data_IF_686895847594
#
_entry.id   IF_686895847594
#
_cell.length_a   1.000
_cell.length_b   1.000
_cell.length_c   1.000
_cell.angle_alpha   90.00
_cell.angle_beta   90.00
_cell.angle_gamma   90.00
#
_symmetry.space_group_name_H-M   'P 1'
#
loop_
_entity.id
_entity.type
_entity.pdbx_description
1 polymer ?
#
# COMPACT_ATOMS: atom_id res chain seq x y z
N UNK A 1 17.75 -9.03 -8.10
CA UNK A 1 16.64 -9.17 -7.72
C UNK A 1 15.75 -8.39 -8.53
N UNK A 2 14.82 -8.23 -9.08
CA UNK A 2 14.26 -7.23 -9.56
C UNK A 2 13.06 -6.26 -8.97
N UNK A 3 13.97 -5.15 -10.18
CA UNK A 3 12.99 -3.84 -9.57
C UNK A 3 11.74 -3.33 -9.30
N UNK A 4 10.94 -2.86 -8.52
CA UNK A 4 9.62 -3.37 -8.71
C UNK A 4 9.09 -1.82 -8.28
N UNK A 5 8.01 -1.67 -8.89
CA UNK A 5 7.17 -0.32 -8.88
C UNK A 5 6.14 -0.43 -7.81
N UNK A 6 6.64 0.49 -6.82
CA UNK A 6 5.71 0.89 -5.64
C UNK A 6 5.12 1.69 -5.14
N UNK A 7 4.22 2.04 -4.81
CA UNK A 7 3.01 3.39 -4.90
C UNK A 7 2.58 3.01 -3.33
N UNK A 8 2.81 4.34 -2.52
CA UNK A 8 2.60 4.33 -1.56
C UNK A 8 1.56 5.63 -1.03
N UNK A 9 0.21 5.57 -0.70
CA UNK A 9 -0.50 6.01 -0.43
C UNK A 9 -0.94 6.18 0.91
N UNK A 10 -0.28 7.18 1.90
CA UNK A 10 -0.44 7.74 2.71
C UNK A 10 -0.42 9.14 3.19
N UNK A 11 -1.16 10.04 4.10
CA UNK A 11 -1.17 11.54 4.49
C UNK A 11 -0.06 11.70 5.57
N UNK A 12 0.42 10.81 5.90
CA UNK A 12 1.92 11.47 6.86
C UNK A 12 3.15 11.18 6.06
N UNK A 13 3.32 12.75 5.75
CA UNK A 13 4.26 13.03 4.52
C UNK A 13 5.89 12.58 5.64
N UNK A 14 6.26 12.36 6.74
CA UNK A 14 7.48 12.15 7.32
C UNK A 14 7.24 10.23 7.24
N UNK A 15 6.51 9.49 7.43
CA UNK A 15 6.56 7.88 7.15
C UNK A 15 6.60 7.95 5.60
N UNK A 16 5.87 8.56 4.58
CA UNK A 16 6.02 8.53 3.38
C UNK A 16 7.78 8.71 2.77
N UNK A 17 8.09 9.49 3.49
CA UNK A 17 9.83 9.93 3.07
C UNK A 17 10.66 8.81 3.62
N UNK A 18 10.25 8.34 4.94
CA UNK A 18 10.95 6.92 5.71
C UNK A 18 11.00 5.59 4.91
N UNK A 19 9.60 5.81 4.27
CA UNK A 19 9.44 4.17 3.36
C UNK A 19 10.18 4.45 1.99
N UNK A 20 10.24 5.49 1.28
CA UNK A 20 10.52 6.04 -0.20
C UNK A 20 11.71 6.33 0.48
N UNK A 21 12.50 6.14 1.18
CA UNK A 21 14.52 5.93 1.08
C UNK A 21 15.07 4.75 1.15
N UNK A 22 13.96 3.86 2.45
CA UNK A 22 13.93 2.90 2.29
C UNK A 22 13.77 1.93 1.12
N UNK A 23 12.86 2.17 0.47
CA UNK A 23 12.84 1.16 -1.34
C UNK A 23 13.70 1.68 -2.17
N UNK A 24 13.72 2.75 -2.41
CA UNK A 24 14.97 3.41 -2.97
C UNK A 24 16.01 2.92 -2.54
N UNK A 25 17.13 2.89 -1.19
CA UNK A 25 17.81 2.32 -1.06
C UNK A 25 18.49 0.58 -1.55
N UNK A 26 16.84 -0.53 -1.89
CA UNK A 26 16.58 -0.95 -2.65
C UNK A 26 16.89 -1.54 -3.81
N UNK A 27 17.01 -0.32 -4.36
CA UNK A 27 16.78 -0.57 -6.00
C UNK A 27 15.36 -0.48 -6.34
N UNK A 28 14.45 0.37 -6.10
CA UNK A 28 12.74 -0.04 -6.33
C UNK A 28 12.89 1.29 -6.68
N UNK A 29 11.69 1.38 -7.39
CA UNK A 29 11.09 2.38 -8.03
C UNK A 29 9.67 2.93 -6.90
N UNK A 30 9.75 4.16 -6.71
CA UNK A 30 8.64 4.65 -5.26
C UNK A 30 8.00 5.44 -6.29
N UNK A 31 6.66 6.14 -5.48
CA UNK A 31 5.66 6.99 -6.04
C UNK A 31 4.61 6.70 -4.91
N UNK A 32 4.79 8.11 -4.52
CA UNK A 32 4.14 8.89 -3.30
C UNK A 32 2.61 9.68 -3.88
N UNK A 33 1.33 9.37 -2.81
CA UNK A 33 0.05 10.19 -2.85
C UNK A 33 -0.12 10.05 -1.63
N UNK A 34 -0.74 11.18 -1.38
CA UNK A 34 -1.08 11.75 0.09
C UNK A 34 -2.87 11.54 0.66
N UNK A 35 -3.35 11.27 -0.73
CA UNK A 35 -4.76 10.97 -0.57
C UNK A 35 -5.60 9.98 -1.36
N UNK A 36 -6.78 9.66 -1.08
CA UNK A 36 -7.22 8.00 -1.42
C UNK A 36 -7.62 8.43 -3.11
N UNK A 37 -8.08 9.39 -3.59
CA UNK A 37 -8.17 9.97 -4.81
C UNK A 37 -7.37 10.15 -5.81
N UNK A 38 -6.24 10.86 -5.38
CA UNK A 38 -4.45 10.85 -6.09
C UNK A 38 -4.28 9.57 -5.89
N UNK A 39 -4.04 8.97 -4.95
CA UNK A 39 -3.53 7.33 -4.90
C UNK A 39 -3.90 6.65 -5.77
N UNK A 40 -5.35 6.55 -5.45
CA UNK A 40 -6.00 5.72 -6.44
C UNK A 40 -5.50 5.86 -8.24
N UNK A 41 -5.69 7.43 -8.82
CA UNK A 41 -5.18 7.76 -10.06
C UNK A 41 -4.16 7.27 -10.04
N UNK A 42 -3.24 7.59 -9.59
CA UNK A 42 -1.70 7.47 -9.28
C UNK A 42 -1.69 5.54 -9.55
N UNK A 43 -2.27 4.99 -8.82
CA UNK A 43 -2.20 3.25 -9.32
C UNK A 43 -2.72 2.86 -10.42
N UNK A 44 -3.32 3.66 -11.76
CA UNK A 44 -3.94 3.52 -12.83
C UNK A 44 -2.90 3.96 -13.30
N UNK A 45 -2.38 5.27 -13.25
CA UNK A 45 -1.22 5.24 -14.06
C UNK A 45 0.29 4.73 -14.19
N UNK A 46 0.32 3.94 -12.91
CA UNK A 46 1.74 3.15 -12.80
C UNK A 46 1.69 2.04 -13.09
N UNK A 47 0.38 1.53 -12.71
CA UNK A 47 0.19 -0.15 -12.93
C UNK A 47 1.43 -0.84 -11.49
N UNK A 48 1.55 -0.74 -10.36
CA UNK A 48 2.62 -0.70 -9.60
C UNK A 48 2.29 -2.60 -9.31
N UNK A 49 3.59 -2.71 -8.62
CA UNK A 49 3.78 -4.26 -8.32
C UNK A 49 3.42 -4.51 -6.87
N UNK A 50 3.69 -3.30 -5.85
CA UNK A 50 3.41 -3.64 -4.46
C UNK A 50 2.48 -2.05 -4.20
N UNK A 51 1.53 -1.81 -3.66
CA UNK A 51 1.11 -0.78 -3.11
C UNK A 51 0.96 -0.63 -1.64
N UNK A 52 1.22 0.38 -0.91
CA UNK A 52 1.12 0.39 0.63
C UNK A 52 -0.26 1.37 0.71
N UNK A 53 -1.60 0.65 1.17
CA UNK A 53 -2.15 2.17 1.37
C UNK A 53 -2.44 1.93 2.85
N UNK A 54 -2.99 3.33 3.46
CA UNK A 54 -3.14 4.00 4.75
C UNK A 54 -4.42 3.44 4.55
N UNK A 55 -5.64 3.21 5.56
CA UNK A 55 -6.88 2.94 5.97
C UNK A 55 -7.11 4.26 6.26
N UNK A 56 -6.57 5.26 7.11
CA UNK A 56 -7.33 6.32 7.35
C UNK A 56 -6.52 7.42 6.78
N UNK A 57 -7.43 8.09 5.11
CA UNK A 57 -6.95 8.98 4.79
C UNK A 57 -7.88 9.98 4.61
N UNK A 58 -7.29 11.60 4.32
CA UNK A 58 -8.72 12.41 4.04
C UNK A 58 -9.87 12.68 3.82
N UNK A 59 -9.57 12.20 2.46
CA UNK A 59 -10.77 11.89 1.51
C UNK A 59 -11.44 10.77 1.42
N UNK A 60 -11.20 9.24 2.33
CA UNK A 60 -12.06 7.99 2.89
C UNK A 60 -11.22 6.98 3.61
N UNK A 61 -11.94 5.58 3.50
CA UNK A 61 -10.99 4.86 3.94
C UNK A 61 -10.57 4.12 3.21
N UNK A 62 -9.33 3.37 3.60
CA UNK A 62 -8.80 2.38 2.23
C UNK A 62 -9.28 1.59 2.37
N UNK A 63 -9.45 0.89 3.39
CA UNK A 63 -10.33 -0.38 3.21
C UNK A 63 -11.69 -0.95 2.31
N UNK A 64 -12.26 -0.14 2.02
CA UNK A 64 -13.25 0.48 1.55
C UNK A 64 -12.57 -0.01 -0.68
N UNK A 65 -11.82 0.62 -0.46
CA UNK A 65 -11.15 0.17 -2.11
C UNK A 65 -10.10 -1.01 -2.08
N UNK A 66 -10.37 -1.74 -0.90
CA UNK A 66 -9.44 -2.86 -1.36
C UNK A 66 -10.08 -4.53 -2.21
N UNK A 67 -11.50 -4.36 -2.54
CA UNK A 67 -11.89 -5.03 -3.23
C UNK A 67 -11.95 -4.65 -4.67
N UNK A 68 -11.74 -3.41 -5.06
CA UNK A 68 -11.30 -2.68 -6.38
C UNK A 68 -10.32 -3.01 -6.76
N UNK A 69 -9.44 -2.14 -5.84
CA UNK A 69 -7.85 -2.84 -6.26
C UNK A 69 -7.47 -4.36 -6.33
N UNK A 70 -8.18 -5.54 -5.46
CA UNK A 70 -7.93 -6.64 -5.74
C UNK A 70 -8.03 -7.26 -7.21
N UNK A 71 -9.49 -6.74 -7.52
CA UNK A 71 -10.37 -7.22 -8.99
C UNK A 71 -9.53 -6.24 -10.25
N UNK A 72 -9.02 -4.98 -9.88
CA UNK A 72 -8.19 -4.13 -11.08
C UNK A 72 -6.53 -4.72 -11.46
N UNK A 73 -6.17 -5.31 -10.46
CA UNK A 73 -4.63 -5.34 -9.96
C UNK A 73 -4.54 -6.68 -9.63
N UNK A 74 -4.96 -7.66 -10.17
CA UNK A 74 -4.52 -8.85 -9.61
C UNK A 74 -3.67 -9.11 -9.09
N UNK A 75 -2.07 -8.52 -10.00
CA UNK A 75 -0.64 -9.47 -10.06
C UNK A 75 -0.33 -8.45 -8.82
N UNK A 76 -0.80 -7.31 -8.40
CA UNK A 76 -0.37 -6.07 -7.31
C UNK A 76 -0.77 -7.09 -5.96
N UNK A 77 0.43 -6.75 -5.39
CA UNK A 77 0.40 -7.43 -3.79
C UNK A 77 0.47 -6.01 -3.07
N UNK A 78 -0.68 -5.72 -2.81
CA UNK A 78 -1.44 -4.85 -1.65
C UNK A 78 -1.25 -4.72 0.24
N UNK A 79 -0.67 -4.16 0.18
CA UNK A 79 -0.68 -3.66 2.20
C UNK A 79 -1.79 -3.02 2.61
N UNK A 80 -2.51 -3.04 3.36
CA UNK A 80 -3.31 -1.88 4.20
C UNK A 80 -2.71 -1.85 5.47
N UNK A 81 -2.07 -0.71 5.62
CA UNK A 81 -1.67 0.08 6.97
C UNK A 81 -3.09 0.56 8.00
N UNK A 82 -2.64 -0.12 8.86
CA UNK A 82 -3.64 0.35 9.83
C UNK A 82 -3.69 0.41 11.74
N UNK A 83 -3.87 1.85 11.68
CA UNK A 83 -3.62 2.16 13.37
C UNK A 83 -4.98 1.12 14.69
N UNK A 84 -5.25 0.48 13.70
CA UNK A 84 -6.72 -0.35 14.29
C UNK A 84 -6.40 -1.70 14.49
N UNK A 85 -7.13 -2.45 15.24
CA UNK A 85 -6.34 -4.04 15.08
C UNK A 85 -7.45 -4.65 14.36
N UNK A 86 -8.86 -3.61 14.20
CA UNK A 86 -10.15 -4.57 13.67
C UNK A 86 -10.37 -3.42 12.44
N UNK A 87 -10.89 -4.61 11.44
CA UNK A 87 -11.41 -3.99 10.57
C UNK A 87 -12.34 -4.58 9.75
N UNK A 88 -13.66 -4.15 9.04
CA UNK A 88 -14.60 -4.50 8.81
C UNK A 88 -14.12 -5.36 7.36
N UNK A 89 -13.47 -5.88 7.40
CA UNK A 89 -13.06 -6.57 6.01
C UNK A 89 -13.45 -7.87 6.04
N UNK A 90 -14.17 -8.66 4.73
CA UNK A 90 -14.33 -9.69 4.35
C UNK A 90 -12.83 -10.52 4.20
N UNK A 91 -12.30 -11.29 4.19
CA UNK A 91 -10.83 -11.63 3.85
C UNK A 91 -11.11 -13.25 3.22
N UNK A 92 -12.03 -13.21 2.26
CA UNK A 92 -12.29 -13.93 1.68
C UNK A 92 -11.05 -14.19 0.67
N UNK A 93 -11.06 -13.01 0.10
CA UNK A 93 -10.30 -12.58 -1.11
C UNK A 93 -8.64 -12.70 -0.61
N UNK A 94 -8.56 -12.73 0.54
CA UNK A 94 -6.97 -12.41 1.07
C UNK A 94 -6.10 -13.88 0.87
N UNK A 95 -6.64 -14.90 0.57
CA UNK A 95 -6.75 -16.12 0.26
C UNK A 95 -6.05 -17.00 -0.94
N UNK A 96 -6.52 -15.91 -1.76
CA UNK A 96 -6.41 -15.72 -3.04
C UNK A 96 -5.42 -14.96 -4.07
N UNK A 97 -5.43 -13.73 -2.97
CA UNK A 97 -4.55 -12.53 -3.60
C UNK A 97 -3.46 -12.29 -2.33
N UNK A 98 -2.21 -11.63 -3.17
CA UNK A 98 -0.97 -10.85 -1.84
C UNK A 98 -1.61 -10.07 -1.34
N UNK A 99 -2.68 -10.02 -0.35
CA UNK A 99 -3.01 -8.83 0.69
C UNK A 99 -2.32 -9.33 1.67
N UNK A 100 -1.94 -7.82 2.61
CA UNK A 100 -1.52 -7.84 3.97
C UNK A 100 -2.11 -6.84 4.63
N UNK A 101 -2.57 -6.96 6.08
CA UNK A 101 -2.69 -6.25 6.71
C UNK A 101 -1.71 -5.62 7.67
N UNK A 102 -1.37 -4.77 7.94
CA UNK A 102 0.18 -3.98 8.80
C UNK A 102 -0.68 -2.75 9.48
N UNK A 103 -0.41 -3.32 11.02
CA UNK A 103 0.03 -2.49 12.08
C UNK A 103 0.84 -1.30 12.51
N UNK A 104 0.36 -0.31 12.24
CA UNK A 104 1.33 0.88 13.15
C UNK A 104 1.64 0.88 14.48
N UNK A 105 2.64 1.32 14.54
CA UNK A 105 3.95 1.69 14.08
C UNK A 105 4.45 0.57 13.26
N UNK A 106 4.72 0.94 12.56
CA UNK A 106 5.46 0.16 10.84
C UNK A 106 6.93 0.40 11.48
N UNK A 107 7.63 -1.16 10.95
CA UNK A 107 9.20 -1.32 11.32
C UNK A 107 9.65 -1.12 9.95
N UNK A 108 10.45 -0.15 9.64
CA UNK A 108 10.83 0.07 8.33
C UNK A 108 11.84 -1.27 7.64
N UNK A 109 13.10 -2.15 8.23
CA UNK A 109 13.83 -3.11 8.20
C UNK A 109 13.23 -4.45 8.06
N UNK A 110 11.39 -4.39 8.03
CA UNK A 110 10.31 -5.44 8.07
C UNK A 110 9.81 -5.16 6.53
N UNK A 111 9.60 -3.71 5.82
CA UNK A 111 8.50 -4.04 5.20
C UNK A 111 9.20 -4.84 3.66
N UNK A 112 10.62 -4.86 3.54
CA UNK A 112 11.13 -5.73 2.07
C UNK A 112 10.14 -7.44 2.14
N UNK A 113 9.52 -7.69 3.25
CA UNK A 113 9.06 -8.89 3.67
C UNK A 113 7.52 -9.12 2.52
N UNK A 114 7.10 -7.79 2.38
CA UNK A 114 5.86 -7.36 2.14
C UNK A 114 5.73 -7.12 0.50
N UNK A 115 7.05 -7.23 -0.40
CA UNK A 115 7.13 -6.71 -1.13
C UNK A 115 6.97 -8.10 -2.76
#
# INVERSE_FOLDING_TARGET
MSRKKIVIIDDEEDLCHLMKTYFLELDHEVFLANTLGSGLSLVKEVSPDVIFIDNNLPDGLGWEKMAWLIKEFPSCRINLISAYDYLPLDLKDRENHAVSILEKPLRLNSLKDYL
#
